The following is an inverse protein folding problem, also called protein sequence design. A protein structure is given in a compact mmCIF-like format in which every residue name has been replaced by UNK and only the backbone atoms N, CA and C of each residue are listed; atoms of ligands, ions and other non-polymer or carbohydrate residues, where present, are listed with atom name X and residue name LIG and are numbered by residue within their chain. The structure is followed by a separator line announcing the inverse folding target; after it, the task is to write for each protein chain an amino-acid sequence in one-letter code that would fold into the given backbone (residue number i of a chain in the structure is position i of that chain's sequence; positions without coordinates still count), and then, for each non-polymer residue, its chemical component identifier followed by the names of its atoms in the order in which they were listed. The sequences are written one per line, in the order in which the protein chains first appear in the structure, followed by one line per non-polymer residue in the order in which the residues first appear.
data_IF_550285588934
#
_entry.id   IF_550285588934
#
_cell.length_a   1.000
_cell.length_b   1.000
_cell.length_c   1.000
_cell.angle_alpha   90.00
_cell.angle_beta   90.00
_cell.angle_gamma   90.00
#
_symmetry.space_group_name_H-M   'P 1'
#
loop_
_entity.id
_entity.type
_entity.pdbx_description
1 polymer ?
#
# COMPACT_ATOMS: atom_id res chain seq x y z
N UNK A 1 21.26 -12.40 5.72
CA UNK A 1 20.13 -11.78 5.33
C UNK A 1 18.84 -12.46 5.71
N UNK A 2 17.65 -10.46 5.90
CA UNK A 2 16.64 -11.00 6.44
C UNK A 2 15.85 -11.48 5.12
N UNK A 3 14.79 -12.48 5.69
CA UNK A 3 13.88 -12.57 4.46
C UNK A 3 12.79 -11.65 3.84
N UNK A 4 12.65 -11.86 2.62
CA UNK A 4 11.34 -11.19 2.04
C UNK A 4 9.59 -11.44 2.83
N UNK A 5 9.49 -10.18 3.26
CA UNK A 5 8.14 -10.75 4.00
C UNK A 5 7.09 -9.86 2.90
N UNK A 6 6.06 -10.57 3.10
CA UNK A 6 4.44 -9.89 2.71
C UNK A 6 3.60 -10.11 3.95
N UNK A 7 2.60 -9.13 3.68
CA UNK A 7 1.13 -8.54 4.16
C UNK A 7 0.29 -8.43 3.66
N UNK A 8 -0.79 -8.69 3.98
CA UNK A 8 -1.90 -8.41 3.58
C UNK A 8 -2.98 -7.20 4.46
N UNK A 9 -3.49 -6.47 4.48
CA UNK A 9 -3.87 -5.53 5.31
C UNK A 9 -5.20 -5.15 4.72
N UNK A 10 -6.64 -4.96 5.62
CA UNK A 10 -7.66 -4.28 5.57
C UNK A 10 -7.43 -2.67 6.30
N UNK A 11 -7.98 -1.74 5.18
CA UNK A 11 -7.57 -0.09 5.84
C UNK A 11 -9.62 0.54 6.17
N UNK A 12 -10.02 0.43 7.68
CA UNK A 12 -11.29 0.91 7.23
C UNK A 12 -11.47 2.32 7.40
N UNK A 13 -12.41 3.07 7.57
CA UNK A 13 -12.71 4.51 7.55
C UNK A 13 -13.07 5.25 6.06
N UNK A 14 -12.43 6.39 6.16
CA UNK A 14 -12.90 7.15 5.49
C UNK A 14 -11.78 7.24 4.03
N UNK A 15 -11.22 6.27 3.36
CA UNK A 15 -10.82 5.67 2.59
C UNK A 15 -10.90 5.85 0.70
N UNK A 16 -12.31 5.99 0.96
CA UNK A 16 -12.94 6.07 -0.31
C UNK A 16 -13.18 8.04 -0.83
N UNK A 17 -13.09 8.13 -2.04
CA UNK A 17 -13.24 9.47 -2.77
C UNK A 17 -12.05 10.66 -2.38
N UNK A 18 -10.79 10.31 -1.63
CA UNK A 18 -10.01 10.81 -1.04
C UNK A 18 -8.32 10.65 -1.74
N UNK A 19 -8.39 9.78 -2.66
CA UNK A 19 -6.84 9.65 -3.20
C UNK A 19 -6.56 8.95 -2.73
N UNK A 20 -6.99 7.49 -1.95
CA UNK A 20 -6.36 6.81 -1.12
C UNK A 20 -5.30 5.96 -1.66
N UNK A 21 -5.90 5.33 -2.87
CA UNK A 21 -4.80 4.20 -3.96
C UNK A 21 -4.27 5.20 -4.84
N UNK A 22 -3.82 6.04 -5.16
CA UNK A 22 -2.72 7.27 -5.00
C UNK A 22 -1.09 7.38 -4.32
N UNK A 23 -2.07 7.76 -3.01
CA UNK A 23 -1.22 7.79 -1.83
C UNK A 23 -0.28 6.51 -1.41
N UNK A 24 -1.10 5.29 -1.68
CA UNK A 24 -0.17 4.11 -1.10
C UNK A 24 0.45 3.70 -2.25
N UNK A 25 0.01 3.72 -3.39
CA UNK A 25 1.00 3.41 -4.30
C UNK A 25 2.43 4.21 -5.33
N UNK A 26 1.95 6.00 -4.68
CA UNK A 26 3.14 6.31 -4.40
C UNK A 26 4.39 6.01 -3.23
N UNK A 27 3.75 6.15 -2.07
CA UNK A 27 4.72 5.46 -1.06
C UNK A 27 5.48 4.01 -1.25
N UNK A 28 4.51 3.01 -1.88
CA UNK A 28 4.68 1.39 -2.03
C UNK A 28 6.47 1.97 -3.07
N UNK A 29 6.08 2.84 -4.07
CA UNK A 29 6.90 3.04 -5.29
C UNK A 29 8.16 3.62 -4.65
N UNK A 30 7.83 4.72 -3.39
CA UNK A 30 9.32 5.08 -3.41
C UNK A 30 10.11 4.09 -1.69
N UNK A 31 9.39 3.56 -1.21
CA UNK A 31 9.62 2.26 -0.30
C UNK A 31 10.66 1.30 -1.30
N UNK A 32 10.27 1.05 -2.50
CA UNK A 32 10.68 -0.27 -3.39
C UNK A 32 9.98 -1.64 -3.41
N UNK A 33 8.20 -1.12 -2.79
CA UNK A 33 7.50 -2.04 -2.49
C UNK A 33 6.80 -2.65 -3.39
N UNK A 34 6.43 -3.89 -3.42
CA UNK A 34 5.65 -4.71 -4.89
C UNK A 34 4.10 -5.48 -4.16
N UNK A 35 2.99 -5.53 -5.17
CA UNK A 35 2.05 -5.53 -4.74
C UNK A 35 0.53 -4.60 -5.68
N UNK A 36 -0.50 -4.60 -4.95
CA UNK A 36 -1.82 -3.40 -5.20
C UNK A 36 -2.29 -3.00 -4.15
N UNK A 37 -3.03 -2.08 -4.12
CA UNK A 37 -3.97 -1.24 -3.53
C UNK A 37 -5.26 -1.58 -4.57
N UNK A 38 -6.75 -1.67 -3.76
CA UNK A 38 -8.09 -1.87 -4.35
C UNK A 38 -8.90 -0.97 -3.60
#
# INVERSE_FOLDING_TARGET
MEAIVRAHAFVSGKVQGVGFRAFVQKQANKMALHGWVR
#
